data_IF_640614189856
#
_entry.id   IF_640614189856
#
_cell.length_a   1.000
_cell.length_b   1.000
_cell.length_c   1.000
_cell.angle_alpha   90.00
_cell.angle_beta   90.00
_cell.angle_gamma   90.00
#
_symmetry.space_group_name_H-M   'P 1'
#
loop_
_entity.id
_entity.type
_entity.pdbx_description
1 polymer ?
#
# COMPACT_ATOMS: atom_id res chain seq x y z
N UNK A 1 -47.88 -7.50 5.44
CA UNK A 1 -46.06 -7.49 5.02
C UNK A 1 -45.12 -6.27 4.88
N UNK A 2 -44.66 -6.40 6.06
CA UNK A 2 -43.36 -5.20 6.24
C UNK A 2 -42.17 -5.48 5.47
N UNK A 3 -42.11 -5.21 4.01
CA UNK A 3 -41.51 -5.27 2.83
C UNK A 3 -40.32 -3.66 3.06
N UNK A 4 -38.98 -4.12 3.48
CA UNK A 4 -37.84 -3.44 3.49
C UNK A 4 -37.02 -3.23 2.24
N UNK A 5 -37.36 -2.21 1.03
CA UNK A 5 -37.13 -1.73 0.10
C UNK A 5 -35.81 -1.55 0.02
N UNK A 6 -34.45 -2.00 -0.35
CA UNK A 6 -33.21 -1.41 -1.13
C UNK A 6 -33.18 -1.12 -2.71
N UNK A 7 -33.67 0.33 -2.32
CA UNK A 7 -33.12 1.51 -3.23
C UNK A 7 -31.74 1.25 -4.20
N UNK A 8 -31.48 0.55 -5.19
CA UNK A 8 -30.34 1.03 -5.55
C UNK A 8 -29.79 2.33 -6.21
N UNK A 9 -29.25 2.15 -7.65
CA UNK A 9 -29.19 3.38 -8.38
C UNK A 9 -30.39 4.17 -8.88
N UNK A 10 -31.54 3.34 -8.42
CA UNK A 10 -33.33 4.03 -9.71
C UNK A 10 -33.46 5.39 -8.02
N UNK A 11 -33.74 6.07 -9.05
CA UNK A 11 -34.05 7.17 -7.91
C UNK A 11 -35.19 7.54 -7.19
N UNK A 12 -34.88 8.62 -6.59
CA UNK A 12 -35.95 8.88 -5.09
C UNK A 12 -37.12 8.74 -5.61
N UNK A 13 -37.72 8.77 -6.99
CA UNK A 13 -39.28 8.85 -7.18
C UNK A 13 -39.50 7.32 -6.88
N UNK A 14 -39.00 6.14 -7.27
CA UNK A 14 -39.17 4.26 -6.66
C UNK A 14 -39.13 4.24 -5.48
N UNK A 15 -38.25 5.11 -4.78
CA UNK A 15 -38.52 4.67 -3.64
C UNK A 15 -39.92 5.50 -2.92
N UNK A 16 -40.33 6.49 -3.32
CA UNK A 16 -41.44 7.06 -2.44
C UNK A 16 -42.55 6.08 -3.45
N UNK A 17 -42.30 5.52 -4.58
CA UNK A 17 -43.65 4.80 -4.94
C UNK A 17 -44.17 3.33 -4.40
N UNK A 18 -42.69 3.32 -3.65
CA UNK A 18 -42.77 1.99 -3.63
C UNK A 18 -43.36 2.21 -1.93
N UNK A 19 -42.98 3.23 -0.91
CA UNK A 19 -43.52 3.45 0.16
C UNK A 19 -44.92 3.43 0.08
N UNK A 20 -45.47 4.19 -0.83
CA UNK A 20 -47.06 4.25 -1.10
C UNK A 20 -47.79 3.16 -0.75
N UNK A 21 -47.26 2.22 -2.26
CA UNK A 21 -47.71 1.09 -2.18
C UNK A 21 -47.75 0.00 -1.06
N UNK A 22 -47.10 0.64 0.18
CA UNK A 22 -47.26 -0.37 1.73
C UNK A 22 -45.81 -0.70 1.81
N UNK A 23 -44.57 -0.16 1.16
CA UNK A 23 -43.10 -0.91 2.06
C UNK A 23 -43.00 -0.17 3.07
N UNK A 24 -42.65 -0.85 4.10
CA UNK A 24 -42.41 -0.68 5.59
C UNK A 24 -40.72 0.38 5.93
N UNK A 25 -40.07 0.54 4.84
CA UNK A 25 -38.60 0.97 5.07
C UNK A 25 -37.97 1.26 3.25
N UNK A 26 -37.30 2.22 3.14
CA UNK A 26 -36.46 2.34 1.78
C UNK A 26 -34.89 2.86 2.69
N UNK A 27 -33.97 1.69 2.27
CA UNK A 27 -32.44 1.68 2.20
C UNK A 27 -31.63 2.09 0.92
N UNK A 28 -31.05 3.38 0.62
CA UNK A 28 -30.23 3.56 -0.10
C UNK A 28 -29.06 2.59 0.33
N UNK A 29 -28.24 2.27 -1.07
CA UNK A 29 -27.14 1.25 -0.98
C UNK A 29 -25.75 2.26 -0.11
N UNK A 30 -25.65 3.13 -0.23
CA UNK A 30 -24.24 3.85 0.05
C UNK A 30 -24.45 4.24 1.46
N UNK A 31 -26.11 4.01 2.50
CA UNK A 31 -26.35 4.02 3.59
C UNK A 31 -26.26 2.33 4.27
N UNK A 32 -26.46 1.52 3.28
CA UNK A 32 -26.94 0.11 3.65
C UNK A 32 -26.34 -0.32 5.67
N UNK A 33 -24.81 -0.31 5.27
CA UNK A 33 -24.83 -0.90 6.78
C UNK A 33 -25.21 -0.54 7.77
N UNK A 34 -25.62 1.37 7.65
CA UNK A 34 -25.77 1.68 9.22
C UNK A 34 -27.46 1.85 8.75
N UNK A 35 -28.22 2.10 8.25
CA UNK A 35 -29.51 2.21 8.12
C UNK A 35 -30.57 0.99 8.20
N UNK A 36 -29.72 0.06 7.43
CA UNK A 36 -30.43 -1.65 7.08
C UNK A 36 -30.43 -2.20 8.39
N UNK A 37 -29.21 -1.92 9.53
CA UNK A 37 -29.27 -2.69 10.99
C UNK A 37 -30.41 -1.95 11.89
N UNK A 38 -30.84 -0.52 11.41
CA UNK A 38 -31.73 0.30 12.38
C UNK A 38 -33.19 -0.33 11.70
N UNK A 39 -33.19 -0.52 10.36
CA UNK A 39 -34.31 -1.00 9.72
C UNK A 39 -34.64 -2.33 10.06
N UNK A 40 -34.13 -3.43 9.79
CA UNK A 40 -34.22 -4.65 10.41
C UNK A 40 -34.52 -4.94 12.38
N UNK A 41 -33.89 -3.94 12.73
CA UNK A 41 -33.66 -3.91 13.96
C UNK A 41 -35.51 -3.37 14.35
N UNK A 42 -36.29 -2.29 13.97
CA UNK A 42 -37.79 -1.80 14.17
C UNK A 42 -38.32 -3.19 13.58
N UNK A 43 -37.83 -3.77 12.69
CA UNK A 43 -39.13 -4.67 11.91
C UNK A 43 -38.87 -5.79 13.06
N UNK A 44 -37.63 -6.22 13.89
CA UNK A 44 -37.53 -7.26 15.06
C UNK A 44 -38.07 -6.90 15.92
N UNK A 45 -38.41 -5.44 16.56
CA UNK A 45 -38.81 -5.12 17.50
C UNK A 45 -40.27 -4.69 17.80
N UNK A 46 -41.25 -5.30 16.39
CA UNK A 46 -42.49 -5.38 16.34
C UNK A 46 -42.89 -6.49 17.59
N UNK A 47 -43.94 -6.28 18.56
CA UNK A 47 -44.40 -7.30 19.08
C UNK A 47 -44.68 -8.38 18.85
N UNK A 48 -45.29 -8.72 17.34
CA UNK A 48 -45.29 -9.98 17.82
C UNK A 48 -44.65 -11.41 17.10
N UNK A 49 -43.65 -10.00 15.62
CA UNK A 49 -42.14 -10.75 15.95
C UNK A 49 -41.38 -11.23 17.30
N UNK A 50 -41.46 -10.27 18.22
CA UNK A 50 -40.86 -10.40 19.34
C UNK A 50 -41.67 -11.68 19.68
N UNK A 51 -42.96 -12.12 20.33
CA UNK A 51 -43.28 -13.02 20.71
C UNK A 51 -42.64 -14.33 20.03
N UNK A 52 -42.73 -14.50 18.84
CA UNK A 52 -42.41 -15.31 17.96
C UNK A 52 -41.07 -16.26 17.99
N UNK A 53 -40.37 -15.37 18.07
CA UNK A 53 -38.78 -15.68 18.63
C UNK A 53 -38.54 -16.34 19.91
N UNK A 54 -39.79 -16.21 20.99
CA UNK A 54 -39.53 -16.66 22.30
C UNK A 54 -40.16 -17.89 22.41
N UNK A 55 -40.47 -18.44 21.60
CA UNK A 55 -41.64 -20.13 21.42
C UNK A 55 -40.24 -21.17 21.19
N UNK A 56 -40.53 -22.63 21.78
CA UNK A 56 -39.30 -23.52 21.34
C UNK A 56 -40.47 -23.92 20.01
N UNK A 57 -39.39 -25.04 19.29
CA UNK A 57 -39.83 -25.63 17.81
C UNK A 57 -40.94 -26.48 18.43
N UNK A 58 -42.48 -26.54 18.05
CA UNK A 58 -43.68 -26.88 18.32
C UNK A 58 -44.75 -26.70 18.08
N UNK A 59 -44.86 -25.77 18.60
CA UNK A 59 -46.39 -24.94 18.66
C UNK A 59 -46.46 -24.61 17.44
N UNK A 60 -47.60 -25.29 16.35
CA UNK A 60 -48.02 -24.68 15.22
C UNK A 60 -49.04 -23.32 15.42
N UNK A 61 -49.01 -22.53 15.29
CA UNK A 61 -49.16 -21.08 14.81
C UNK A 61 -48.83 -20.24 14.00
N UNK A 62 -49.81 -19.99 13.04
CA UNK A 62 -48.99 -19.30 11.83
C UNK A 62 -48.06 -18.08 11.64
N UNK A 63 -47.96 -17.55 12.95
CA UNK A 63 -47.33 -16.31 13.66
C UNK A 63 -45.75 -16.92 13.68
N UNK A 64 -45.50 -17.95 13.97
CA UNK A 64 -44.20 -18.68 14.06
C UNK A 64 -43.20 -18.77 12.54
N UNK A 65 -44.33 -19.45 11.95
CA UNK A 65 -44.14 -19.42 10.46
C UNK A 65 -43.88 -18.36 9.49
N UNK A 66 -44.38 -16.98 10.18
CA UNK A 66 -44.52 -15.90 8.87
C UNK A 66 -43.38 -15.11 9.76
N UNK A 67 -42.81 -15.41 10.94
CA UNK A 67 -41.40 -15.03 11.69
C UNK A 67 -40.39 -15.37 11.14
N UNK A 68 -40.43 -16.89 10.83
CA UNK A 68 -39.24 -17.61 10.18
C UNK A 68 -39.30 -17.18 8.70
N UNK A 69 -40.38 -17.26 7.56
CA UNK A 69 -40.39 -16.71 6.55
C UNK A 69 -39.59 -14.88 6.43
N UNK A 70 -40.12 -14.54 7.48
CA UNK A 70 -39.27 -13.32 7.36
C UNK A 70 -38.17 -13.04 8.11
N UNK A 71 -37.39 -13.80 8.53
CA UNK A 71 -35.97 -13.92 9.13
C UNK A 71 -34.96 -14.98 7.82
N UNK A 72 -35.88 -15.53 6.88
CA UNK A 72 -35.20 -15.95 6.05
C UNK A 72 -35.29 -15.24 4.68
N UNK A 73 -35.85 -14.10 4.37
CA UNK A 73 -36.03 -13.37 3.66
C UNK A 73 -34.97 -12.10 3.99
N UNK A 74 -34.06 -12.03 4.99
CA UNK A 74 -33.23 -11.00 5.53
C UNK A 74 -31.92 -11.56 4.30
N UNK A 75 -31.08 -10.18 3.66
CA UNK A 75 -29.71 -11.04 2.70
C UNK A 75 -28.92 -10.45 3.87
N UNK A 76 -29.27 -10.40 5.19
CA UNK A 76 -28.21 -9.91 6.23
C UNK A 76 -28.47 -11.12 7.10
N UNK A 77 -26.98 -11.80 7.67
CA UNK A 77 -26.98 -12.66 8.90
C UNK A 77 -27.54 -12.46 10.07
N UNK A 78 -28.58 -13.29 10.30
CA UNK A 78 -29.49 -12.83 11.76
C UNK A 78 -29.23 -14.06 12.29
N UNK A 79 -29.28 -13.95 13.89
CA UNK A 79 -29.25 -14.90 14.63
C UNK A 79 -30.19 -14.93 15.94
N UNK A 80 -30.63 -15.86 16.42
CA UNK A 80 -30.94 -15.52 18.19
C UNK A 80 -30.71 -16.13 18.91
N UNK A 81 -30.07 -16.06 20.16
CA UNK A 81 -29.91 -16.83 21.29
C UNK A 81 -30.11 -16.70 22.67
N UNK A 82 -30.29 -17.94 23.58
CA UNK A 82 -30.95 -17.58 25.28
C UNK A 82 -29.91 -16.90 25.40
N UNK A 83 -29.74 -16.42 26.88
CA UNK A 83 -29.09 -15.97 27.82
C UNK A 83 -27.80 -16.89 28.17
N UNK A 84 -27.88 -17.89 27.94
CA UNK A 84 -26.69 -18.79 28.47
C UNK A 84 -25.77 -19.03 26.82
N UNK A 85 -26.21 -18.20 25.99
CA UNK A 85 -25.90 -18.26 24.52
C UNK A 85 -26.16 -19.22 23.92
N UNK A 86 -27.31 -20.31 24.13
CA UNK A 86 -27.41 -21.50 23.02
C UNK A 86 -28.21 -20.98 21.84
N UNK A 87 -27.96 -21.05 21.14
CA UNK A 87 -28.77 -20.54 19.35
C UNK A 87 -29.76 -21.38 19.47
N UNK A 88 -30.91 -20.01 19.60
CA UNK A 88 -32.22 -20.31 18.88
C UNK A 88 -32.63 -20.68 17.61
N UNK A 89 -32.38 -19.90 16.86
CA UNK A 89 -32.82 -19.51 16.05
C UNK A 89 -31.47 -19.01 14.95
N UNK A 90 -31.49 -18.98 13.59
CA UNK A 90 -30.54 -18.81 12.44
C UNK A 90 -31.10 -18.36 11.26
N UNK A 91 -31.08 -17.54 10.61
CA UNK A 91 -31.31 -17.32 9.05
C UNK A 91 -30.05 -18.09 7.63
N UNK A 92 -30.50 -18.18 6.85
CA UNK A 92 -29.42 -18.98 5.94
C UNK A 92 -27.99 -17.75 5.24
N UNK A 93 -28.44 -16.85 5.47
CA UNK A 93 -27.07 -15.61 5.40
C UNK A 93 -25.95 -15.76 6.79
N UNK A 94 -26.36 -16.00 8.27
CA UNK A 94 -25.58 -16.50 9.51
C UNK A 94 -24.72 -17.74 8.98
N UNK A 95 -26.18 -18.76 8.66
CA UNK A 95 -24.93 -20.15 8.23
C UNK A 95 -23.78 -19.88 7.15
N UNK A 96 -24.14 -18.65 5.90
CA UNK A 96 -23.33 -18.63 5.09
C UNK A 96 -21.94 -18.04 5.45
N UNK A 97 -22.45 -16.98 6.46
CA UNK A 97 -21.10 -16.60 6.84
C UNK A 97 -20.14 -16.77 7.99
N UNK A 98 -21.18 -17.65 8.89
CA UNK A 98 -20.33 -18.65 9.54
C UNK A 98 -19.11 -20.15 8.69
N UNK A 99 -20.09 -20.03 7.65
CA UNK A 99 -19.57 -21.04 6.21
C UNK A 99 -19.95 -22.88 6.80
N UNK A 100 -20.84 -22.56 7.96
CA UNK A 100 -21.52 -24.01 8.28
C UNK A 100 -22.63 -23.77 8.51
N UNK A 101 -23.79 -24.79 8.92
CA UNK A 101 -24.64 -24.76 9.22
C UNK A 101 -24.52 -25.03 11.48
N UNK A 102 -24.99 -23.92 11.81
CA UNK A 102 -25.10 -24.01 13.04
C UNK A 102 -25.84 -25.63 13.72
N UNK A 103 -24.98 -26.11 14.86
CA UNK A 103 -25.49 -26.89 15.11
C UNK A 103 -26.51 -26.67 16.79
N UNK A 104 -27.46 -26.35 16.52
CA UNK A 104 -28.29 -25.98 17.89
C UNK A 104 -27.83 -26.64 19.20
N UNK A 105 -27.69 -27.80 19.49
CA UNK A 105 -27.57 -28.67 21.02
C UNK A 105 -26.20 -28.28 21.10
N UNK A 106 -25.02 -28.23 20.32
CA UNK A 106 -23.70 -27.91 20.60
C UNK A 106 -22.94 -26.59 20.55
N UNK A 107 -23.36 -25.62 19.72
CA UNK A 107 -23.30 -24.40 19.53
C UNK A 107 -23.26 -23.08 20.36
N UNK A 108 -22.58 -22.17 20.81
CA UNK A 108 -22.48 -21.23 22.02
C UNK A 108 -22.34 -19.97 21.47
N UNK A 109 -23.35 -19.11 21.63
CA UNK A 109 -22.93 -17.22 21.10
C UNK A 109 -22.97 -17.27 19.87
N UNK A 110 -22.06 -18.13 18.57
CA UNK A 110 -21.64 -18.29 17.59
C UNK A 110 -21.32 -19.56 16.69
N UNK A 111 -21.77 -19.71 15.84
CA UNK A 111 -21.06 -20.89 15.01
C UNK A 111 -19.68 -20.74 14.33
N UNK A 112 -19.06 -19.83 14.73
CA UNK A 112 -17.34 -19.61 14.24
C UNK A 112 -16.69 -20.80 14.67
N UNK A 113 -15.48 -20.93 13.86
CA UNK A 113 -14.84 -21.66 14.44
C UNK A 113 -13.91 -21.07 15.79
N UNK A 114 -13.27 -19.36 15.73
CA UNK A 114 -12.98 -18.60 16.50
C UNK A 114 -13.81 -17.34 16.16
N UNK A 115 -13.66 -16.74 17.40
CA UNK A 115 -14.20 -14.54 17.24
C UNK A 115 -12.65 -14.31 17.90
N UNK A 116 -11.90 -13.38 16.99
CA UNK A 116 -10.90 -12.52 17.40
C UNK A 116 -11.22 -10.92 17.60
N UNK A 117 -10.68 -10.27 18.84
CA UNK A 117 -10.80 -8.61 18.13
C UNK A 117 -9.83 -8.12 17.08
N UNK A 118 -10.53 -7.11 17.17
CA UNK A 118 -9.54 -6.37 15.99
C UNK A 118 -8.01 -6.18 16.28
N UNK A 119 -7.69 -6.43 17.34
CA UNK A 119 -6.25 -6.71 17.64
C UNK A 119 -6.01 -7.98 17.17
N UNK A 120 -6.21 -9.34 17.00
CA UNK A 120 -6.22 -10.57 16.57
C UNK A 120 -6.53 -11.23 17.52
N UNK A 121 -6.23 -11.03 18.90
CA UNK A 121 -6.37 -11.73 19.89
C UNK A 121 -7.74 -12.73 19.86
N UNK A 122 -7.46 -13.85 20.10
CA UNK A 122 -9.33 -14.59 20.68
C UNK A 122 -10.01 -13.65 22.14
N UNK A 123 -11.18 -13.59 21.62
CA UNK A 123 -12.13 -13.55 22.54
C UNK A 123 -13.31 -14.73 23.31
N UNK A 124 -12.99 -14.69 24.61
CA UNK A 124 -13.46 -15.42 25.29
C UNK A 124 -15.15 -14.93 24.97
N UNK A 125 -16.14 -16.09 25.82
CA UNK A 125 -17.54 -16.14 25.38
C UNK A 125 -17.70 -14.76 25.93
N UNK A 126 -17.42 -14.23 27.49
CA UNK A 126 -17.87 -13.26 28.28
C UNK A 126 -17.15 -12.01 27.52
N UNK A 127 -17.04 -11.79 26.75
CA UNK A 127 -16.38 -11.10 25.99
C UNK A 127 -16.72 -10.86 24.36
N UNK A 128 -17.65 -11.69 23.90
CA UNK A 128 -17.99 -11.41 22.26
C UNK A 128 -19.50 -10.73 22.88
N UNK A 129 -19.74 -9.71 21.66
CA UNK A 129 -20.79 -8.63 21.82
C UNK A 129 -22.31 -8.80 22.33
N UNK A 130 -22.56 -10.29 22.03
CA UNK A 130 -23.71 -10.67 22.34
C UNK A 130 -23.77 -11.41 23.61
N UNK A 131 -22.87 -11.82 24.58
CA UNK A 131 -23.10 -12.15 25.75
C UNK A 131 -22.25 -11.16 26.72
N UNK A 132 -21.75 -9.89 26.06
CA UNK A 132 -21.84 -8.70 26.79
C UNK A 132 -23.52 -8.11 26.88
N UNK A 133 -24.63 -7.99 25.81
CA UNK A 133 -25.75 -7.96 25.63
C UNK A 133 -26.61 -9.12 26.65
N UNK A 134 -26.52 -9.97 26.28
CA UNK A 134 -27.26 -11.25 27.55
C UNK A 134 -26.72 -10.44 28.73
N UNK A 135 -25.45 -10.54 29.45
CA UNK A 135 -25.30 -9.89 30.75
C UNK A 135 -25.78 -8.09 31.13
N UNK A 136 -25.63 -7.47 30.42
CA UNK A 136 -25.93 -6.51 30.46
C UNK A 136 -27.15 -5.64 30.34
N UNK A 137 -28.04 -5.93 29.36
CA UNK A 137 -29.40 -5.51 29.04
C UNK A 137 -29.05 -4.71 28.04
N UNK A 138 -27.63 -4.01 27.98
CA UNK A 138 -27.57 -2.60 27.21
C UNK A 138 -26.85 -3.24 25.74
N UNK A 139 -28.20 -2.66 24.81
CA UNK A 139 -27.47 -2.56 23.39
C UNK A 139 -26.20 -2.51 22.69
N UNK A 140 -25.79 -3.25 22.02
CA UNK A 140 -24.66 -2.38 21.16
C UNK A 140 -24.84 -2.41 19.77
N UNK A 141 -23.98 -0.97 19.36
CA UNK A 141 -24.16 -1.03 17.72
C UNK A 141 -22.63 -0.92 16.99
N UNK A 142 -22.68 -1.78 16.05
CA UNK A 142 -21.70 -1.64 14.98
C UNK A 142 -19.92 -1.74 16.25
N UNK A 143 -20.40 -3.27 16.81
CA UNK A 143 -18.78 -3.91 17.72
C UNK A 143 -18.03 -4.80 16.38
N UNK A 144 -16.94 -4.39 16.10
CA UNK A 144 -16.04 -4.93 14.74
C UNK A 144 -15.07 -6.21 15.72
N UNK A 145 -15.41 -7.04 15.11
CA UNK A 145 -15.07 -8.67 15.44
C UNK A 145 -14.37 -9.41 13.87
N UNK A 146 -13.42 -10.24 14.04
CA UNK A 146 -12.90 -11.17 13.10
C UNK A 146 -13.02 -12.35 13.62
N UNK A 147 -14.14 -12.99 12.91
CA UNK A 147 -15.11 -14.66 12.60
C UNK A 147 -13.92 -15.42 11.51
N UNK A 148 -12.81 -16.53 12.61
CA UNK A 148 -12.40 -17.43 11.79
C UNK A 148 -13.58 -18.24 11.33
N UNK A 149 -13.13 -19.13 10.17
CA UNK A 149 -14.19 -20.04 9.88
C UNK A 149 -13.01 -21.69 9.97
N UNK A 150 -14.00 -23.02 9.78
CA UNK A 150 -13.32 -24.00 9.78
C UNK A 150 -12.17 -24.38 8.63
N UNK A 151 -12.62 -23.67 7.13
CA UNK A 151 -11.50 -23.28 6.37
C UNK A 151 -10.38 -22.58 6.34
N UNK A 152 -10.11 -21.99 7.79
CA UNK A 152 -8.96 -21.24 7.68
C UNK A 152 -9.52 -19.65 7.42
N UNK A 153 -10.31 -19.16 6.33
CA UNK A 153 -11.08 -18.32 5.83
C UNK A 153 -11.31 -17.37 6.99
N UNK A 154 -10.60 -15.60 6.68
CA UNK A 154 -11.57 -14.74 8.13
C UNK A 154 -12.10 -13.71 7.48
N UNK A 155 -13.02 -13.81 8.38
CA UNK A 155 -14.15 -12.64 8.09
C UNK A 155 -14.66 -11.40 8.52
N UNK A 156 -14.28 -10.02 8.56
CA UNK A 156 -14.62 -8.55 9.45
C UNK A 156 -16.18 -8.57 9.57
N UNK A 157 -16.58 -8.79 10.91
CA UNK A 157 -17.35 -8.53 10.94
C UNK A 157 -18.14 -7.39 11.81
N UNK A 158 -19.05 -6.95 11.63
CA UNK A 158 -19.90 -6.03 12.55
C UNK A 158 -20.94 -6.09 12.83
N UNK A 159 -20.85 -6.64 14.68
CA UNK A 159 -22.32 -6.63 15.33
C UNK A 159 -22.83 -5.75 15.94
N UNK A 160 -24.62 -6.18 15.75
CA UNK A 160 -25.28 -5.42 16.09
C UNK A 160 -26.50 -5.70 17.49
N UNK A 161 -25.80 -6.44 18.10
CA UNK A 161 -26.86 -7.02 19.23
C UNK A 161 -27.58 -6.86 19.99
N UNK A 162 -29.14 -7.14 20.84
CA UNK A 162 -30.34 -6.80 21.39
C UNK A 162 -30.93 -7.36 21.89
N UNK A 163 -31.03 -7.18 23.01
CA UNK A 163 -31.48 -8.01 24.17
C UNK A 163 -33.05 -8.16 23.92
N UNK A 164 -33.49 -9.13 23.77
CA UNK A 164 -34.94 -9.83 24.20
C UNK A 164 -35.12 -10.10 25.19
N UNK A 165 -36.75 -9.11 25.93
CA UNK A 165 -37.30 -8.94 26.91
C UNK A 165 -38.57 -9.83 26.97
N UNK A 166 -39.39 -10.67 27.76
CA UNK A 166 -40.36 -10.87 28.23
C UNK A 166 -41.44 -9.67 28.46
N UNK A 167 -42.63 -10.20 28.70
CA UNK A 167 -43.35 -8.98 28.84
C UNK A 167 -43.66 -8.50 30.38
N UNK A 168 -42.52 -8.92 31.29
CA UNK A 168 -42.30 -8.60 33.06
C UNK A 168 -41.08 -7.90 33.01
N UNK A 169 -40.12 -7.67 31.59
CA UNK A 169 -39.05 -6.64 31.24
C UNK A 169 -37.63 -7.59 31.49
N UNK A 170 -37.68 -8.74 31.96
CA UNK A 170 -36.77 -9.92 32.68
C UNK A 170 -35.81 -10.06 30.80
N UNK A 171 -34.59 -10.31 30.66
CA UNK A 171 -34.49 -10.55 29.45
C UNK A 171 -34.13 -11.88 29.29
N UNK A 172 -34.45 -12.66 27.69
CA UNK A 172 -34.81 -14.02 28.43
C UNK A 172 -33.49 -14.34 26.90
N UNK A 173 -33.06 -13.34 26.28
CA UNK A 173 -31.74 -13.70 24.85
C UNK A 173 -31.85 -12.57 24.36
N UNK A 174 -30.87 -12.84 22.84
CA UNK A 174 -30.13 -11.82 22.16
C UNK A 174 -30.18 -12.41 20.78
N UNK A 175 -31.51 -11.42 20.00
CA UNK A 175 -30.83 -10.97 18.88
C UNK A 175 -29.59 -10.54 18.25
N UNK A 176 -29.13 -10.89 17.24
CA UNK A 176 -27.48 -10.23 16.79
C UNK A 176 -28.25 -10.25 15.43
N UNK A 177 -27.06 -8.94 14.40
CA UNK A 177 -27.55 -9.39 13.38
C UNK A 177 -25.44 -8.95 12.80
N UNK A 178 -25.40 -9.67 11.74
CA UNK A 178 -24.30 -9.79 11.88
C UNK A 178 -23.86 -8.95 10.11
N UNK A 179 -22.67 -7.43 10.12
CA UNK A 179 -22.51 -7.78 8.51
C UNK A 179 -21.49 -7.82 8.18
N UNK A 180 -20.93 -8.13 7.24
CA UNK A 180 -19.62 -8.80 6.67
C UNK A 180 -19.37 -7.42 5.90
N UNK A 181 -17.99 -7.03 6.48
CA UNK A 181 -17.26 -5.98 6.14
C UNK A 181 -16.02 -6.16 5.73
N UNK A 182 -15.78 -7.68 5.14
CA UNK A 182 -14.47 -7.78 4.89
C UNK A 182 -13.95 -7.54 3.61
N UNK A 183 -15.09 -6.81 2.88
CA UNK A 183 -14.48 -6.29 1.26
C UNK A 183 -14.04 -5.21 1.64
N UNK A 184 -14.69 -4.09 2.40
CA UNK A 184 -14.73 -2.91 3.04
C UNK A 184 -13.43 -2.27 3.82
N UNK A 185 -13.16 -3.85 4.70
CA UNK A 185 -11.59 -3.67 5.43
C UNK A 185 -10.72 -3.96 4.36
N UNK A 186 -10.95 -4.86 3.03
CA UNK A 186 -9.81 -5.07 2.76
C UNK A 186 -9.20 -3.86 1.66
N UNK A 187 -10.30 -3.62 1.00
CA UNK A 187 -10.36 -1.96 0.29
C UNK A 187 -9.10 -0.97 1.16
N UNK A 188 -9.70 -0.64 1.99
CA UNK A 188 -9.00 -0.09 3.13
C UNK A 188 -7.92 -0.36 3.56
N UNK A 189 -7.25 -1.56 3.76
CA UNK A 189 -6.22 -1.91 3.86
C UNK A 189 -5.48 -2.04 2.48
N UNK A 190 -5.67 -2.27 1.25
CA UNK A 190 -5.35 -2.30 0.01
C UNK A 190 -4.80 -0.35 0.15
N UNK A 191 -5.64 0.18 -0.23
CA UNK A 191 -5.07 1.89 0.06
C UNK A 191 -4.19 2.28 1.03
N UNK A 192 -4.33 2.00 1.85
CA UNK A 192 -3.33 2.44 2.98
C UNK A 192 -1.60 1.47 2.48
N UNK A 193 -1.73 0.40 2.17
CA UNK A 193 -0.53 -0.21 2.13
C UNK A 193 -0.19 0.47 0.80
N UNK A 194 -0.83 0.55 -0.46
CA UNK A 194 -0.71 1.26 -1.61
C UNK A 194 0.16 2.76 -1.31
N UNK A 195 -0.43 3.69 -0.77
CA UNK A 195 0.28 4.67 -0.16
C UNK A 195 1.20 4.54 0.96
N UNK A 196 1.48 3.87 1.71
CA UNK A 196 3.02 3.19 2.43
C UNK A 196 3.95 2.62 1.27
N UNK A 197 3.43 1.73 0.47
CA UNK A 197 4.50 1.68 -0.54
C UNK A 197 4.71 2.73 -2.05
N UNK A 198 3.97 3.42 -1.75
CA UNK A 198 4.41 4.62 -2.67
C UNK A 198 5.57 5.76 -1.96
N UNK A 199 5.26 6.15 -0.79
CA UNK A 199 5.84 6.73 -0.12
C UNK A 199 7.61 6.07 0.14
N UNK A 200 7.60 4.94 0.57
CA UNK A 200 8.35 4.18 0.47
C UNK A 200 8.93 3.97 -0.81
N UNK A 201 9.12 3.69 -1.68
CA UNK A 201 9.44 3.56 -3.07
C UNK A 201 10.34 5.01 -3.59
N UNK A 202 9.67 5.60 -3.10
CA UNK A 202 10.41 7.26 -3.73
C UNK A 202 11.71 7.56 -3.06
N UNK A 203 10.79 7.53 -1.25
CA UNK A 203 12.36 7.73 -0.08
C UNK A 203 13.41 7.00 -0.07
N UNK A 204 13.13 5.56 -0.67
CA UNK A 204 14.27 4.42 -0.24
C UNK A 204 15.08 4.17 -1.85
N UNK A 205 14.41 5.28 -2.97
CA UNK A 205 15.12 5.24 -4.49
C UNK A 205 16.72 5.34 -3.93
N UNK A 206 17.49 4.71 -4.95
CA UNK A 206 18.74 5.05 -4.78
C UNK A 206 19.19 6.28 -5.79
N UNK A 207 18.65 6.72 -6.47
CA UNK A 207 18.31 8.04 -7.18
C UNK A 207 17.91 9.06 -6.29
N UNK A 208 18.76 10.18 -6.38
CA UNK A 208 17.79 11.41 -5.67
C UNK A 208 16.92 11.54 -6.76
N UNK A 209 15.61 12.18 -6.23
CA UNK A 209 14.24 12.41 -6.41
C UNK A 209 13.82 13.44 -6.06
N UNK A 210 13.42 14.35 -6.85
CA UNK A 210 12.12 15.90 -6.78
C UNK A 210 11.02 15.52 -7.03
N UNK A 211 9.93 15.66 -6.49
CA UNK A 211 8.22 16.04 -7.25
C UNK A 211 8.39 17.71 -6.98
N UNK A 212 7.43 17.95 -8.16
CA UNK A 212 7.02 19.22 -7.96
C UNK A 212 5.64 19.38 -8.70
N UNK A 213 4.82 20.20 -8.10
CA UNK A 213 3.51 20.90 -8.53
C UNK A 213 3.13 21.52 -10.02
N UNK A 214 2.48 21.82 -10.31
CA UNK A 214 1.73 22.21 -11.02
C UNK A 214 1.68 23.87 -10.66
N UNK A 215 3.12 24.10 -11.41
CA UNK A 215 3.63 25.80 -10.80
C UNK A 215 4.74 25.77 -10.21
N UNK A 216 5.53 24.25 -10.40
CA UNK A 216 6.65 24.46 -9.90
C UNK A 216 7.39 24.71 -9.05
N UNK A 217 6.48 24.29 -7.70
CA UNK A 217 6.70 24.61 -6.18
C UNK A 217 7.30 23.33 -5.68
N UNK A 218 8.30 22.60 -5.25
CA UNK A 218 8.98 21.39 -4.99
C UNK A 218 7.46 20.87 -3.85
N UNK A 219 6.85 19.77 -4.28
CA UNK A 219 5.82 18.95 -3.13
C UNK A 219 6.46 17.75 -2.50
N UNK A 220 7.55 17.12 -2.54
CA UNK A 220 8.36 16.50 -2.26
C UNK A 220 9.69 15.97 -2.41
N UNK A 221 10.93 15.88 -1.79
CA UNK A 221 12.13 15.13 -2.36
C UNK A 221 12.77 14.30 -0.99
N UNK A 222 13.28 13.00 -1.91
CA UNK A 222 14.00 12.20 -1.16
C UNK A 222 15.50 12.27 -0.20
N UNK A 223 15.67 11.52 0.77
CA UNK A 223 16.88 12.25 1.03
C UNK A 223 18.03 11.66 0.54
N UNK A 224 18.14 11.14 -0.74
CA UNK A 224 19.14 11.16 -1.54
C UNK A 224 19.41 13.08 -2.11
N UNK A 225 17.88 13.43 -2.62
CA UNK A 225 17.91 14.67 -3.14
C UNK A 225 18.30 15.72 -2.13
N UNK A 226 18.05 15.73 -1.04
CA UNK A 226 18.86 16.58 0.04
C UNK A 226 20.34 15.88 0.38
N UNK A 227 21.18 15.15 0.05
CA UNK A 227 22.35 14.77 -0.12
C UNK A 227 22.96 15.70 -1.19
N UNK A 228 22.01 15.61 -2.28
CA UNK A 228 23.05 16.14 -3.64
C UNK A 228 22.77 17.37 -3.78
N UNK A 229 21.70 18.33 -2.99
CA UNK A 229 21.44 19.68 -3.03
C UNK A 229 22.17 20.39 -1.96
N UNK A 230 22.34 19.28 -0.82
CA UNK A 230 22.99 19.98 0.51
C UNK A 230 22.08 20.99 0.89
N UNK A 231 20.65 20.92 0.56
CA UNK A 231 19.89 21.69 1.01
C UNK A 231 18.84 20.59 2.14
N UNK A 232 18.18 21.16 3.26
CA UNK A 232 17.47 20.62 4.21
C UNK A 232 15.64 20.68 3.67
N UNK A 233 15.36 19.15 3.45
CA UNK A 233 13.70 19.18 3.08
C UNK A 233 12.85 20.05 3.62
N UNK A 234 13.12 21.05 4.96
CA UNK A 234 12.41 21.94 5.01
C UNK A 234 12.63 23.10 4.09
N UNK A 235 13.71 23.44 3.88
CA UNK A 235 13.97 24.55 3.09
C UNK A 235 13.59 24.74 1.66
N UNK A 236 13.41 23.29 1.33
CA UNK A 236 13.13 22.67 -0.22
C UNK A 236 11.85 22.58 -0.28
N UNK A 237 10.55 22.07 -0.02
CA UNK A 237 9.77 22.07 -0.28
C UNK A 237 8.80 23.49 0.15
N UNK A 238 8.07 23.55 -0.87
CA UNK A 238 7.15 24.87 -0.56
C UNK A 238 7.87 25.72 -1.60
N UNK A 239 8.94 25.75 -2.16
CA UNK A 239 9.99 26.38 -2.77
C UNK A 239 9.88 25.95 -4.42
N UNK A 240 10.75 27.28 -5.10
CA UNK A 240 10.40 26.58 -6.76
C UNK A 240 12.25 26.62 -7.14
N UNK A 241 12.46 25.99 -7.73
CA UNK A 241 14.15 25.32 -7.80
C UNK A 241 14.51 26.80 -8.84
N UNK A 242 13.70 27.55 -9.53
CA UNK A 242 14.45 29.19 -9.56
C UNK A 242 14.65 29.71 -8.84
N UNK A 243 13.84 29.63 -7.98
CA UNK A 243 13.73 30.60 -6.18
C UNK A 243 15.29 30.40 -5.44
N UNK A 244 15.61 28.82 -5.42
CA UNK A 244 16.51 28.00 -4.81
C UNK A 244 17.81 28.30 -5.79
N UNK A 245 18.15 29.12 -6.73
CA UNK A 245 19.22 28.88 -7.57
C UNK A 245 20.19 27.99 -7.81
N UNK A 246 19.31 26.75 -7.89
CA UNK A 246 19.56 25.15 -8.12
C UNK A 246 20.34 25.21 -9.34
N UNK A 247 19.36 26.09 -10.99
CA UNK A 247 20.12 25.80 -12.04
C UNK A 247 21.12 27.01 -11.88
N UNK A 248 22.43 26.83 -12.93
CA UNK A 248 23.36 27.51 -13.19
C UNK A 248 23.02 28.22 -14.24
N UNK A 249 22.34 27.85 -15.05
CA UNK A 249 22.00 28.54 -16.57
C UNK A 249 20.76 28.66 -16.57
N UNK A 250 20.01 29.67 -17.00
CA UNK A 250 18.69 29.52 -16.99
C UNK A 250 18.70 29.03 -18.66
N UNK A 251 19.22 29.62 -19.20
CA UNK A 251 19.01 28.43 -20.64
C UNK A 251 18.65 27.33 -20.47
N UNK A 252 19.51 26.41 -19.63
CA UNK A 252 19.65 25.13 -19.22
C UNK A 252 18.00 24.78 -19.28
N UNK A 253 17.52 25.42 -17.63
CA UNK A 253 16.65 25.36 -17.03
C UNK A 253 15.17 25.61 -18.31
N UNK A 254 15.25 26.93 -19.44
CA UNK A 254 14.39 26.81 -20.28
C UNK A 254 14.35 25.74 -20.93
N UNK A 255 15.72 24.87 -21.64
CA UNK A 255 15.42 24.22 -22.18
C UNK A 255 14.95 22.53 -21.77
N UNK A 256 15.35 22.79 -20.38
CA UNK A 256 14.26 21.80 -19.08
C UNK A 256 12.70 21.35 -19.87
N UNK A 257 12.05 22.81 -19.16
CA UNK A 257 10.45 23.36 -19.57
C UNK A 257 10.52 23.35 -20.90
N UNK A 258 11.12 23.19 -21.86
CA UNK A 258 10.64 23.60 -23.04
C UNK A 258 10.08 22.09 -23.11
N UNK A 259 11.34 21.24 -23.02
CA UNK A 259 10.90 19.60 -23.24
C UNK A 259 10.17 18.91 -23.17
N UNK A 260 9.59 19.42 -21.66
CA UNK A 260 8.67 19.10 -20.97
C UNK A 260 7.64 19.35 -21.20
N UNK A 261 7.06 20.95 -21.85
CA UNK A 261 5.73 21.17 -21.98
C UNK A 261 5.44 20.06 -23.81
N UNK A 262 6.40 19.97 -24.27
CA UNK A 262 6.43 19.32 -25.88
C UNK A 262 6.03 18.31 -25.66
N UNK A 263 6.56 17.22 -24.89
CA UNK A 263 6.85 15.83 -25.11
C UNK A 263 5.87 14.99 -23.65
N UNK A 264 5.51 16.37 -22.87
CA UNK A 264 5.55 15.61 -21.60
C UNK A 264 6.11 14.78 -20.10
N UNK A 265 7.33 14.38 -21.12
CA UNK A 265 8.24 13.39 -20.24
C UNK A 265 10.14 14.00 -21.34
N UNK A 266 10.72 13.93 -20.13
CA UNK A 266 12.44 14.17 -20.81
C UNK A 266 12.79 12.97 -19.88
N UNK A 267 13.42 11.97 -21.09
CA UNK A 267 14.50 10.75 -21.15
C UNK A 267 15.67 10.89 -20.40
N UNK A 268 16.50 12.03 -20.35
CA UNK A 268 17.64 12.06 -20.33
C UNK A 268 18.20 14.09 -20.92
N UNK A 269 18.46 14.93 -19.87
CA UNK A 269 19.08 15.51 -20.34
C UNK A 269 20.20 16.17 -18.83
N UNK A 270 21.87 16.94 -19.69
CA UNK A 270 22.17 16.92 -18.53
C UNK A 270 22.80 18.93 -18.26
N UNK A 271 22.69 19.29 -16.90
CA UNK A 271 22.81 20.88 -16.77
C UNK A 271 23.98 20.77 -15.44
N UNK A 272 24.23 21.99 -15.33
CA UNK A 272 24.25 21.99 -14.40
C UNK A 272 24.20 22.63 -13.07
N UNK A 273 23.99 22.10 -12.34
CA UNK A 273 23.36 22.31 -10.89
C UNK A 273 24.38 22.95 -9.84
N UNK A 274 23.47 23.74 -8.99
CA UNK A 274 24.24 24.67 -7.93
C UNK A 274 23.97 24.26 -6.41
N UNK A 275 24.55 23.70 -5.53
CA UNK A 275 24.28 23.23 -4.50
C UNK A 275 24.52 24.33 -3.46
N UNK A 276 23.70 24.41 -2.03
CA UNK A 276 23.48 25.14 -1.15
C UNK A 276 24.96 25.97 -0.72
N UNK A 277 25.96 25.49 -0.18
CA UNK A 277 27.24 25.84 -0.34
C UNK A 277 28.21 26.51 -1.86
N UNK A 278 27.29 26.50 -2.86
CA UNK A 278 27.88 27.41 -4.13
C UNK A 278 28.67 26.13 -5.24
N UNK A 279 29.30 25.19 -4.01
CA UNK A 279 29.56 23.89 -5.48
C UNK A 279 28.86 23.70 -6.58
N UNK A 280 29.45 23.81 -8.16
CA UNK A 280 28.51 23.76 -8.91
C UNK A 280 28.57 22.19 -9.54
N UNK A 281 27.69 21.41 -9.86
CA UNK A 281 27.97 19.83 -10.12
C UNK A 281 27.27 19.78 -11.71
N UNK A 282 27.78 18.65 -12.31
CA UNK A 282 26.98 18.21 -13.55
C UNK A 282 26.16 17.23 -13.03
N UNK A 283 25.09 17.28 -13.73
CA UNK A 283 23.47 16.39 -13.39
C UNK A 283 23.58 15.97 -14.71
N UNK A 284 22.57 14.70 -14.56
CA UNK A 284 21.91 14.60 -15.48
C UNK A 284 20.20 14.34 -14.62
N UNK A 285 19.19 15.03 -15.40
CA UNK A 285 17.59 14.79 -14.83
C UNK A 285 16.85 14.12 -16.10
N UNK A 286 16.24 12.98 -15.64
CA UNK A 286 15.10 12.21 -15.97
C UNK A 286 13.75 12.76 -15.25
N UNK A 287 12.71 13.66 -16.19
CA UNK A 287 11.69 13.77 -16.00
C UNK A 287 10.32 13.36 -16.54
N UNK A 288 9.33 12.86 -15.41
CA UNK A 288 7.99 11.99 -15.70
C UNK A 288 6.91 12.71 -15.43
N UNK A 289 6.09 12.95 -16.27
CA UNK A 289 4.74 13.48 -15.18
C UNK A 289 3.83 12.13 -14.81
N UNK A 290 3.61 12.43 -13.72
CA UNK A 290 2.85 11.50 -12.31
C UNK A 290 1.59 11.93 -12.16
N UNK A 291 0.51 11.47 -12.39
CA UNK A 291 -0.97 11.57 -11.67
C UNK A 291 -0.66 11.05 -10.41
N UNK A 292 -1.28 11.89 -9.26
CA UNK A 292 -0.89 11.38 -7.85
C UNK A 292 -1.96 11.80 -7.35
N UNK A 293 -2.56 11.05 -6.55
CA UNK A 293 -4.76 11.82 -6.20
C UNK A 293 -5.25 12.81 -7.16
N UNK A 294 -5.35 12.50 -8.11
CA UNK A 294 -6.14 13.07 -9.32
C UNK A 294 -5.09 14.61 -9.44
N UNK A 295 -4.15 14.41 -9.22
CA UNK A 295 -3.09 15.89 -9.14
C UNK A 295 -1.87 15.61 -9.86
N UNK A 296 -2.16 15.88 -11.01
CA UNK A 296 -0.96 15.83 -12.12
C UNK A 296 0.60 16.80 -11.23
N UNK A 297 1.87 16.16 -11.64
CA UNK A 297 2.61 16.48 -10.76
C UNK A 297 3.87 15.57 -12.02
N UNK A 298 5.27 16.48 -11.48
CA UNK A 298 6.30 15.76 -12.08
C UNK A 298 7.21 15.58 -11.40
N UNK A 299 7.81 14.10 -11.64
CA UNK A 299 8.75 13.44 -10.81
C UNK A 299 10.02 13.43 -11.57
N UNK A 300 11.03 13.77 -11.09
CA UNK A 300 12.34 14.33 -11.41
C UNK A 300 13.51 13.21 -10.76
N UNK A 301 13.92 12.23 -11.62
CA UNK A 301 14.99 11.89 -11.00
C UNK A 301 16.29 12.47 -11.66
N UNK A 302 17.45 12.51 -10.43
CA UNK A 302 18.74 12.69 -10.74
C UNK A 302 20.26 12.07 -11.05
N UNK A 303 20.87 12.36 -11.17
CA UNK A 303 22.40 11.38 -11.23
C UNK A 303 23.13 12.31 -11.24
N UNK A 304 24.14 12.34 -10.58
CA UNK A 304 25.82 13.51 -10.51
C UNK A 304 26.72 12.58 -11.44
N UNK A 305 27.19 13.29 -12.34
CA UNK A 305 28.06 12.68 -13.25
C UNK A 305 29.36 13.57 -12.44
N UNK A 306 29.43 13.98 -12.13
CA UNK A 306 30.82 15.12 -11.45
C UNK A 306 31.89 14.14 -10.92
N UNK A 307 31.62 12.77 -10.14
CA UNK A 307 32.27 11.84 -10.07
C UNK A 307 32.91 11.12 -11.21
N UNK A 308 32.04 10.76 -11.88
CA UNK A 308 32.28 10.03 -13.08
C UNK A 308 33.21 10.51 -13.90
N UNK A 309 32.82 12.00 -14.52
CA UNK A 309 34.26 12.66 -14.82
C UNK A 309 34.93 13.10 -14.61
N UNK A 310 35.46 13.10 -13.40
CA UNK A 310 36.71 13.35 -12.35
C UNK A 310 37.67 12.48 -12.89
N UNK A 311 36.72 10.85 -12.52
CA UNK A 311 37.60 9.92 -12.16
C UNK A 311 38.36 9.85 -14.06
N UNK A 312 37.46 9.84 -15.16
CA UNK A 312 37.76 9.85 -16.45
C UNK A 312 38.93 11.11 -16.71
N UNK A 313 38.95 12.12 -16.39
CA UNK A 313 39.66 12.86 -16.50
C UNK A 313 41.27 12.47 -15.87
N UNK A 314 40.95 12.27 -14.39
CA UNK A 314 42.29 11.90 -13.81
C UNK A 314 42.73 10.76 -14.28
N UNK A 315 42.32 9.57 -15.10
CA UNK A 315 42.96 8.68 -15.95
C UNK A 315 43.17 8.39 -17.35
N UNK A 316 42.83 9.75 -17.65
CA UNK A 316 43.11 10.45 -18.93
C UNK A 316 44.60 11.31 -18.69
N UNK A 317 44.59 11.90 -17.55
CA UNK A 317 45.78 12.78 -17.33
C UNK A 317 46.81 11.91 -16.82
N UNK A 318 46.80 10.54 -15.89
CA UNK A 318 47.65 9.90 -15.76
C UNK A 318 48.20 8.93 -17.01
N UNK A 319 47.41 8.97 -17.92
CA UNK A 319 48.03 8.01 -19.47
C UNK A 319 48.53 8.73 -20.17
N UNK A 320 48.30 10.03 -20.23
CA UNK A 320 49.19 11.12 -20.83
C UNK A 320 50.33 11.59 -20.39
N UNK A 321 50.37 11.34 -18.95
CA UNK A 321 51.26 11.68 -18.02
C UNK A 321 52.67 10.35 -18.45
N UNK A 322 52.07 8.93 -18.11
CA UNK A 322 52.61 8.03 -18.44
C UNK A 322 53.16 8.12 -19.76
N UNK A 323 52.46 8.14 -21.08
CA UNK A 323 53.36 8.48 -22.53
C UNK A 323 54.04 9.49 -22.46
N UNK A 324 54.06 10.60 -21.92
CA UNK A 324 54.90 11.98 -22.10
C UNK A 324 56.18 11.39 -21.51
N UNK A 325 56.51 10.68 -20.34
CA UNK A 325 57.83 10.44 -19.88
C UNK A 325 58.81 10.01 -20.63
N UNK A 326 60.11 10.53 -20.79
CA UNK A 326 60.99 10.24 -21.84
C UNK A 326 61.64 9.09 -21.41
N UNK A 327 61.82 8.63 -19.84
CA UNK A 327 62.55 7.53 -19.65
C UNK A 327 61.74 5.66 -20.07
N UNK A 328 61.45 5.15 -20.51
CA UNK A 328 61.43 3.85 -21.03
C UNK A 328 61.03 3.23 -19.86
N UNK A 329 59.32 3.28 -19.77
CA UNK A 329 58.84 2.24 -18.64
C UNK A 329 57.84 1.68 -18.80
N UNK A 330 58.16 0.24 -18.50
CA UNK A 330 57.40 -1.11 -18.52
C UNK A 330 56.57 -1.77 -17.69
N UNK A 331 55.40 -1.99 -17.88
CA UNK A 331 54.77 -2.52 -16.57
C UNK A 331 54.28 -3.91 -16.91
N UNK A 332 54.22 -5.00 -15.96
CA UNK A 332 54.37 -6.12 -16.02
C UNK A 332 53.57 -6.93 -14.82
N UNK A 333 52.91 -8.29 -15.12
CA UNK A 333 52.48 -8.83 -14.15
C UNK A 333 53.11 -9.79 -13.04
N UNK A 334 52.89 -10.26 -11.71
CA UNK A 334 53.81 -11.51 -11.17
C UNK A 334 53.84 -12.04 -11.80
N UNK A 335 53.79 -12.44 -13.26
CA UNK A 335 54.55 -13.76 -13.64
C UNK A 335 55.83 -13.18 -14.83
N UNK A 336 55.56 -11.84 -14.94
CA UNK A 336 56.62 -10.79 -15.69
C UNK A 336 56.38 -10.76 -17.02
N UNK A 337 54.70 -11.18 -17.42
CA UNK A 337 54.81 -11.17 -18.82
C UNK A 337 54.20 -9.08 -19.01
N UNK A 338 54.61 -8.69 -19.59
CA UNK A 338 54.44 -7.33 -20.41
C UNK A 338 52.96 -7.16 -20.14
N UNK A 339 52.31 -6.28 -19.66
CA UNK A 339 51.31 -5.44 -19.47
C UNK A 339 51.29 -4.65 -20.69
N UNK A 340 52.13 -3.52 -20.22
CA UNK A 340 51.55 -2.59 -21.08
C UNK A 340 53.01 -1.67 -21.11
N UNK A 341 53.61 -0.83 -21.85
CA UNK A 341 54.74 0.00 -22.13
C UNK A 341 54.70 1.47 -22.35
N UNK A 342 55.57 2.10 -22.03
CA UNK A 342 55.67 4.26 -22.51
C UNK A 342 55.69 4.07 -23.92
N UNK A 343 55.91 5.04 -24.81
CA UNK A 343 56.52 5.36 -26.23
C UNK A 343 57.81 5.58 -25.93
N UNK A 344 58.49 6.01 -24.72
CA UNK A 344 59.93 6.25 -24.74
C UNK A 344 60.37 4.83 -24.86
N UNK A 345 59.96 3.35 -24.36
CA UNK A 345 60.13 2.08 -24.04
C UNK A 345 60.52 1.56 -25.56
N UNK A 346 59.01 2.12 -26.55
CA UNK A 346 59.06 1.46 -27.90
C UNK A 346 60.62 2.25 -28.38
N UNK A 347 60.58 3.55 -28.25
CA UNK A 347 61.24 4.51 -29.01
C UNK A 347 62.44 4.03 -29.10
N UNK A 348 63.65 3.79 -27.47
CA UNK A 348 64.31 2.90 -26.93
C UNK A 348 65.24 1.84 -27.52
N UNK A 349 63.70 1.08 -27.58
CA UNK A 349 64.14 -0.61 -27.52
C UNK A 349 63.75 -0.77 -29.31
N UNK A 350 62.67 -0.07 -29.90
CA UNK A 350 62.93 -0.40 -31.45
C UNK A 350 61.13 -1.56 -31.41
N UNK A 351 60.74 -1.71 -30.29
CA UNK A 351 59.48 -3.38 -30.39
C UNK A 351 58.36 -2.10 -29.91
N UNK A 352 57.09 -2.35 -30.40
CA UNK A 352 55.68 -1.84 -29.86
C UNK A 352 55.37 -2.69 -29.13
N UNK A 353 54.09 -1.82 -27.95
CA UNK A 353 53.29 -2.47 -26.82
C UNK A 353 52.79 -3.70 -27.79
N UNK A 354 51.86 -3.43 -28.77
CA UNK A 354 51.71 -4.71 -29.16
C UNK A 354 52.22 -5.99 -29.57
N UNK A 355 53.68 -5.73 -29.93
CA UNK A 355 54.50 -7.24 -29.71
C UNK A 355 55.06 -7.41 -28.48
N UNK A 356 55.34 -6.57 -27.44
CA UNK A 356 55.52 -6.49 -26.40
C UNK A 356 54.36 -7.72 -25.09
N UNK A 357 53.22 -7.14 -25.28
CA UNK A 357 52.06 -7.38 -24.61
C UNK A 357 51.64 -8.91 -24.34
N UNK A 358 51.86 -9.35 -23.21
CA UNK A 358 51.78 -10.82 -23.23
C UNK A 358 53.29 -11.03 -23.53
N UNK A 359 54.32 -11.06 -23.16
CA UNK A 359 55.55 -11.43 -23.50
C UNK A 359 56.50 -11.41 -22.45
N UNK A 360 57.35 -11.55 -22.29
CA UNK A 360 58.43 -11.71 -21.29
C UNK A 360 59.42 -10.76 -21.71
N UNK A 361 59.96 -10.23 -20.86
CA UNK A 361 61.07 -8.82 -21.26
C UNK A 361 62.18 -9.54 -21.24
N UNK A 362 62.22 -10.53 -20.92
CA UNK A 362 63.72 -11.41 -21.11
C UNK A 362 64.87 -11.54 -22.89
N UNK A 363 63.31 -10.73 -23.75
CA UNK A 363 63.46 -11.03 -25.05
C UNK A 363 64.56 -9.70 -25.34
N UNK A 364 64.78 -8.88 -24.52
CA UNK A 364 65.58 -7.78 -24.49
C UNK A 364 67.16 -7.52 -24.58
N UNK A 365 67.22 -9.34 -23.50
CA UNK A 365 68.71 -9.82 -22.94
C UNK A 365 69.90 -9.76 -24.38
N UNK A 366 70.85 -9.21 -24.41
CA UNK A 366 72.22 -9.02 -24.63
C UNK A 366 73.10 -10.33 -24.17
N UNK A 367 74.58 -10.17 -25.31
CA UNK A 367 75.77 -11.17 -24.58
C UNK A 367 75.86 -10.20 -23.64
N UNK A 368 76.22 -9.20 -23.59
CA UNK A 368 76.52 -8.04 -23.04
C UNK A 368 75.98 -7.75 -21.46
N UNK A 369 74.64 -8.13 -21.62
CA UNK A 369 73.68 -8.26 -20.20
C UNK A 369 73.56 -9.40 -19.23
N UNK A 370 73.59 -8.84 -18.05
CA UNK A 370 73.68 -9.64 -17.14
C UNK A 370 72.05 -10.20 -16.63
N UNK A 371 72.40 -11.61 -16.36
CA UNK A 371 71.26 -11.94 -16.26
C UNK A 371 70.13 -11.78 -15.00
N UNK A 372 70.82 -11.20 -14.09
CA UNK A 372 70.18 -10.92 -12.94
C UNK A 372 69.76 -9.12 -13.03
N UNK A 373 69.81 -8.27 -13.97
CA UNK A 373 69.83 -7.26 -14.36
C UNK A 373 68.18 -6.50 -15.08
N UNK A 374 67.95 -7.90 -16.07
CA UNK A 374 66.65 -7.91 -16.84
C UNK A 374 65.69 -8.61 -15.85
N UNK A 375 65.47 -8.30 -14.67
CA UNK A 375 64.51 -9.63 -14.10
C UNK A 375 62.83 -8.94 -14.21
#
# INVERSE_FOLDING_TARGET
LPVVLICGSIGEDAAVDAIRQGAGDCIHLTQLHRRLAQAVQRQLDQRALRHALHRPHGDNNWVAHSAEQSLASFPVAIYVCDCEGRILRYNRAAAALWGREPDLAADRWASARSILGTNGQPLRHEQLPVAVVARTGLPIAGAEVVIERDDGTTRHVEHHPRPLRDDAGNITGVIDMLIDITERKRQERRLLLSDETSRNMFDNSPAPCMMNLPGKHISSVNDRFVELSGYRRAELVGRTVDALGLLVDDAEGRAVRAALRRDGRIDTMEFNFRRKNGEVRRAMVSTTRVNIGGVEQYLHSFADLTPQREALAQARLARQAFASISQGILISDARRMTISVNQAFERMTGYSEAELTGRSCALLQGPDSSPATVL
#
